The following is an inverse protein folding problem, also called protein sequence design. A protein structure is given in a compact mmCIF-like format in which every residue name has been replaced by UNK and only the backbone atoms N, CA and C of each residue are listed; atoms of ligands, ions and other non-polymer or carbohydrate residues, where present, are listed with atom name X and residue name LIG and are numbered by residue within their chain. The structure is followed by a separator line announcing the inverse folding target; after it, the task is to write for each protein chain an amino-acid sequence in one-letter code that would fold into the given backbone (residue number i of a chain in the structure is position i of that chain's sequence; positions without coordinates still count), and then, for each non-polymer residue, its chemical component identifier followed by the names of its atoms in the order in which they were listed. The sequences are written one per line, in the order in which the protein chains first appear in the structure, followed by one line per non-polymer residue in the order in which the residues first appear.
data_IF_599249308200
#
_entry.id   IF_599249308200
#
_cell.length_a   1.000
_cell.length_b   1.000
_cell.length_c   1.000
_cell.angle_alpha   90.00
_cell.angle_beta   90.00
_cell.angle_gamma   90.00
#
_symmetry.space_group_name_H-M   'P 1'
#
loop_
_entity.id
_entity.type
_entity.pdbx_description
1 polymer ?
#
# COMPACT_ATOMS: atom_id res chain seq x y z
N UNK A 1 4.22 25.11 7.16
CA UNK A 1 5.01 24.79 6.24
C UNK A 1 5.21 22.93 6.36
N UNK A 2 4.86 22.59 7.39
CA UNK A 2 5.64 21.52 7.63
C UNK A 2 4.30 19.92 6.97
N UNK A 3 2.99 20.79 7.26
CA UNK A 3 1.74 20.00 6.54
C UNK A 3 2.00 19.93 4.81
N UNK A 4 2.45 20.65 4.19
CA UNK A 4 2.70 20.90 3.12
C UNK A 4 3.46 19.86 2.50
N UNK A 5 4.64 20.28 2.79
CA UNK A 5 6.32 19.13 2.49
C UNK A 5 5.10 17.83 2.99
N UNK A 6 4.70 17.35 4.37
CA UNK A 6 4.25 16.27 4.46
C UNK A 6 3.51 15.53 3.18
N UNK A 7 2.35 16.45 3.19
CA UNK A 7 1.30 15.76 1.83
C UNK A 7 2.40 15.64 0.43
N UNK A 8 3.07 16.74 -0.16
CA UNK A 8 4.02 16.65 -0.93
C UNK A 8 4.86 15.04 -1.12
N UNK A 9 5.68 14.94 -0.38
CA UNK A 9 6.91 13.96 -0.10
C UNK A 9 5.36 12.22 -0.37
N UNK A 10 4.67 12.77 0.29
CA UNK A 10 3.80 11.46 0.50
C UNK A 10 2.98 10.89 -0.91
N UNK A 11 2.59 12.38 -1.37
CA UNK A 11 2.15 11.97 -3.08
C UNK A 11 2.98 11.59 -3.59
N UNK A 12 4.41 12.14 -3.97
CA UNK A 12 5.60 11.63 -4.67
C UNK A 12 5.89 10.22 -4.19
N UNK A 13 6.18 9.84 -3.01
CA UNK A 13 6.44 8.33 -3.23
C UNK A 13 5.02 7.77 -3.49
N UNK A 14 3.99 7.45 -3.54
CA UNK A 14 3.13 7.30 -4.47
C UNK A 14 2.90 6.98 -5.47
N UNK A 15 3.21 8.20 -6.67
CA UNK A 15 3.41 8.15 -7.93
C UNK A 15 4.80 7.50 -8.26
N UNK A 16 5.95 7.52 -7.61
CA UNK A 16 7.39 6.33 -7.62
C UNK A 16 6.53 4.96 -7.60
N UNK A 17 5.94 4.50 -6.56
CA UNK A 17 5.25 3.00 -6.67
C UNK A 17 4.37 2.89 -7.98
N UNK A 18 3.61 3.71 -8.06
CA UNK A 18 2.76 3.54 -9.35
C UNK A 18 3.03 3.79 -10.64
N UNK A 19 4.66 4.28 -10.94
CA UNK A 19 5.72 4.50 -12.30
C UNK A 19 6.59 3.09 -12.12
N UNK A 20 6.64 2.14 -10.74
CA UNK A 20 7.54 1.39 -10.68
C UNK A 20 6.32 0.22 -10.84
N UNK A 21 4.93 0.16 -10.70
CA UNK A 21 3.92 -1.01 -10.82
C UNK A 21 4.01 -0.90 -12.50
N UNK A 22 3.77 0.56 -13.43
CA UNK A 22 3.66 0.59 -14.88
C UNK A 22 4.64 0.32 -15.23
N UNK A 23 5.98 0.27 -14.95
CA UNK A 23 7.82 -0.67 -15.29
C UNK A 23 7.29 -1.64 -15.47
N UNK A 24 6.89 -2.57 -14.54
CA UNK A 24 6.80 -4.05 -14.03
C UNK A 24 6.07 -4.62 -15.21
N UNK A 25 4.98 -3.94 -15.25
CA UNK A 25 3.47 -4.32 -16.29
C UNK A 25 3.58 -3.82 -18.15
N UNK A 26 4.18 -3.04 -17.72
CA UNK A 26 4.38 -2.37 -19.29
C UNK A 26 3.22 -1.57 -19.70
N UNK A 27 3.24 -0.50 -20.03
CA UNK A 27 2.03 0.37 -20.42
C UNK A 27 1.14 0.16 -21.24
N UNK A 28 2.47 -0.05 -22.35
CA UNK A 28 1.26 -0.57 -23.74
C UNK A 28 0.45 -1.81 -23.49
N UNK A 29 0.59 -2.84 -22.38
CA UNK A 29 -0.21 -3.89 -22.23
C UNK A 29 -1.40 -3.73 -21.14
N UNK A 30 -1.62 -2.23 -20.65
CA UNK A 30 -2.42 -2.36 -19.63
C UNK A 30 -4.19 -2.38 -20.28
N UNK A 31 -4.24 -2.06 -21.69
CA UNK A 31 -5.43 -2.16 -22.71
C UNK A 31 -5.54 -3.51 -22.72
N UNK A 32 -5.04 -4.52 -22.79
CA UNK A 32 -4.61 -5.91 -23.32
C UNK A 32 -5.30 -6.71 -22.03
N UNK A 33 -4.84 -6.11 -20.66
CA UNK A 33 -5.08 -7.25 -19.06
C UNK A 33 -6.63 -7.11 -19.15
N UNK A 34 -6.32 -8.63 -18.28
CA UNK A 34 -7.98 -8.95 -17.98
C UNK A 34 -8.54 -8.07 -16.34
N UNK A 35 -9.70 -8.01 -16.51
CA UNK A 35 -10.28 -7.08 -15.12
C UNK A 35 -9.38 -7.72 -14.18
N UNK A 36 -8.92 -7.03 -13.24
CA UNK A 36 -8.50 -6.82 -11.75
C UNK A 36 -9.10 -7.21 -10.66
N UNK A 37 -9.88 -8.61 -10.66
CA UNK A 37 -11.07 -8.12 -9.46
C UNK A 37 -10.53 -7.90 -7.94
N UNK A 38 -9.61 -8.49 -7.74
CA UNK A 38 -8.84 -8.69 -6.35
C UNK A 38 -9.17 -6.86 -6.03
N UNK A 39 -8.21 -6.47 -7.52
CA UNK A 39 -8.42 -4.88 -7.10
C UNK A 39 -9.74 -3.92 -6.90
N UNK A 40 -10.57 -4.60 -7.70
CA UNK A 40 -12.15 -4.16 -7.61
C UNK A 40 -12.93 -4.08 -6.30
N UNK A 41 -12.58 -5.55 -5.81
CA UNK A 41 -13.22 -5.46 -4.63
C UNK A 41 -12.78 -5.08 -3.93
N UNK A 42 -11.19 -4.83 -3.62
CA UNK A 42 -10.83 -4.04 -2.56
C UNK A 42 -11.37 -2.77 -2.64
N UNK A 43 -11.13 -1.92 -4.02
CA UNK A 43 -11.36 -0.48 -4.12
C UNK A 43 -13.28 -0.43 -3.57
N UNK A 44 -14.14 -1.45 -3.87
CA UNK A 44 -15.08 -1.51 -3.48
C UNK A 44 -15.57 -1.42 -2.29
N UNK A 45 -14.65 -2.47 -1.18
CA UNK A 45 -14.74 -2.27 0.00
C UNK A 45 -15.03 -1.07 0.70
N UNK A 46 -13.64 0.03 -0.23
CA UNK A 46 -13.01 1.35 0.31
C UNK A 46 -14.48 2.80 -0.01
N UNK A 47 -14.81 2.25 -1.03
CA UNK A 47 -16.48 3.07 -1.73
C UNK A 47 -17.30 2.74 -0.62
N UNK A 48 -17.48 1.35 -0.33
CA UNK A 48 -18.95 0.91 0.82
C UNK A 48 -18.30 1.56 2.34
N UNK A 49 -17.21 1.48 2.63
CA UNK A 49 -16.89 2.15 3.96
C UNK A 49 -17.08 3.55 3.40
N UNK A 50 -17.09 4.54 2.70
CA UNK A 50 -17.29 5.89 2.61
C UNK A 50 -18.64 6.60 2.37
N UNK A 51 -19.36 5.36 1.76
CA UNK A 51 -20.84 5.42 1.19
C UNK A 51 -21.88 5.10 3.06
N UNK A 52 -20.49 4.14 3.89
CA UNK A 52 -21.13 4.19 5.56
C UNK A 52 -20.93 5.53 6.09
N UNK A 53 -19.80 6.07 6.18
CA UNK A 53 -19.61 7.13 6.73
C UNK A 53 -20.71 8.55 6.53
N UNK A 54 -21.02 8.36 5.02
CA UNK A 54 -21.81 9.71 4.54
C UNK A 54 -23.40 8.81 5.14
N UNK A 55 -23.52 8.04 5.22
CA UNK A 55 -25.12 7.11 5.59
C UNK A 55 -25.24 7.34 7.17
N UNK A 56 -24.02 7.37 7.73
CA UNK A 56 -24.02 7.21 9.50
C UNK A 56 -23.14 7.62 9.64
N UNK A 57 -23.60 8.92 10.76
CA UNK A 57 -22.61 9.89 10.92
C UNK A 57 -21.65 9.42 12.43
N UNK A 58 -22.38 7.72 13.14
CA UNK A 58 -21.24 6.94 14.23
C UNK A 58 -20.51 6.42 13.32
N UNK A 59 -20.14 6.00 12.03
CA UNK A 59 -19.82 4.94 11.61
C UNK A 59 -17.66 5.15 11.61
N UNK A 60 -17.44 6.57 11.78
CA UNK A 60 -16.24 6.22 12.32
C UNK A 60 -15.67 6.27 13.90
N UNK A 61 -16.63 6.61 14.62
CA UNK A 61 -15.91 6.34 15.90
C UNK A 61 -16.63 5.03 16.78
N UNK A 62 -17.36 4.26 15.61
CA UNK A 62 -17.81 2.60 15.83
C UNK A 62 -16.41 1.91 15.33
N UNK A 63 -15.78 1.80 14.20
CA UNK A 63 -15.07 0.91 13.58
C UNK A 63 -13.93 1.45 13.08
N UNK A 64 -13.48 2.85 13.20
CA UNK A 64 -11.73 3.19 13.85
C UNK A 64 -11.14 2.62 14.48
N UNK A 65 -9.70 2.51 13.84
CA UNK A 65 -8.70 1.72 15.34
C UNK A 65 -8.21 2.69 16.01
N UNK A 66 -8.97 3.38 16.57
CA UNK A 66 -8.33 4.22 17.85
C UNK A 66 -7.52 3.54 19.55
N UNK A 67 -6.51 3.53 19.44
CA UNK A 67 -5.85 2.73 20.23
C UNK A 67 -6.76 3.00 21.63
N UNK A 68 -7.28 3.67 22.24
CA UNK A 68 -9.00 3.83 23.37
C UNK A 68 -9.62 2.96 23.34
N UNK A 69 -9.91 2.22 21.87
CA UNK A 69 -10.57 1.62 21.93
C UNK A 69 -10.44 -0.51 22.25
N UNK A 70 -11.55 -1.15 22.16
CA UNK A 70 -11.16 -2.30 22.16
C UNK A 70 -11.92 -3.11 20.79
N UNK A 71 -11.20 -4.31 20.51
CA UNK A 71 -11.95 -4.92 19.39
C UNK A 71 -10.62 -5.06 18.18
N UNK A 72 -10.18 -5.97 18.22
CA UNK A 72 -9.72 -6.85 17.35
C UNK A 72 -9.87 -6.54 15.50
N UNK A 73 -10.94 -6.65 15.32
CA UNK A 73 -11.71 -6.58 14.04
C UNK A 73 -11.67 -4.75 13.85
N UNK A 74 -11.22 -3.94 14.34
CA UNK A 74 -11.36 -2.69 14.21
C UNK A 74 -10.30 -1.90 13.02
N UNK A 75 -8.84 -3.29 13.76
CA UNK A 75 -7.53 -3.37 12.48
C UNK A 75 -8.21 -3.15 11.10
N UNK A 76 -9.19 -3.87 10.99
CA UNK A 76 -9.68 -4.14 9.93
C UNK A 76 -10.90 -3.39 8.78
N UNK A 77 -11.75 -3.06 9.64
CA UNK A 77 -12.69 -1.75 9.43
C UNK A 77 -12.57 -0.64 8.88
N UNK A 78 -11.55 0.03 9.72
CA UNK A 78 -10.71 1.09 9.95
C UNK A 78 -10.06 1.53 8.25
N UNK A 79 -9.53 0.32 8.01
CA UNK A 79 -8.93 0.30 6.97
C UNK A 79 -10.05 0.81 5.37
N UNK A 80 -11.20 0.78 5.51
CA UNK A 80 -12.35 0.70 4.82
C UNK A 80 -13.07 2.57 4.66
N UNK A 81 -12.69 2.99 6.29
CA UNK A 81 -13.23 4.02 6.51
C UNK A 81 -12.25 5.21 5.75
N UNK A 82 -12.13 6.05 6.11
CA UNK A 82 -11.03 7.69 5.06
C UNK A 82 -12.00 7.89 5.76
N UNK A 83 -10.34 9.06 6.13
CA UNK A 83 -9.99 10.07 6.59
C UNK A 83 -9.73 11.24 5.68
N UNK A 84 -9.59 12.64 6.03
CA UNK A 84 -8.83 13.47 5.15
C UNK A 84 -9.85 14.43 4.60
N UNK A 85 -11.45 14.11 4.58
CA UNK A 85 -12.69 14.63 3.95
C UNK A 85 -12.66 14.21 2.79
N UNK A 86 -13.18 14.67 1.38
CA UNK A 86 -13.83 14.03 -0.06
C UNK A 86 -12.21 14.07 -0.32
N UNK A 87 -11.44 15.13 -0.69
CA UNK A 87 -10.35 15.09 -1.65
C UNK A 87 -9.12 14.01 -0.83
N UNK A 88 -9.20 13.55 0.62
CA UNK A 88 -8.69 12.17 1.26
C UNK A 88 -9.15 11.18 0.57
N UNK A 89 -10.26 11.03 0.58
CA UNK A 89 -11.04 9.86 0.49
C UNK A 89 -10.68 9.52 -1.10
N UNK A 90 -10.76 10.49 -1.94
CA UNK A 90 -10.64 10.66 -3.33
C UNK A 90 -9.70 9.82 -3.95
N UNK A 91 -8.30 10.63 -3.14
CA UNK A 91 -6.83 10.36 -2.99
C UNK A 91 -6.75 8.33 -2.65
N UNK A 92 -7.45 8.78 -1.92
CA UNK A 92 -7.29 7.00 -1.17
C UNK A 92 -7.59 5.94 -2.42
N UNK A 93 -8.77 6.10 -2.44
CA UNK A 93 -9.43 5.55 -3.47
C UNK A 93 -8.56 5.08 -4.90
N UNK A 94 -8.51 5.89 -5.24
CA UNK A 94 -7.91 6.15 -6.46
C UNK A 94 -6.77 5.42 -6.69
N UNK A 95 -6.15 6.00 -5.83
CA UNK A 95 -4.44 5.59 -5.39
C UNK A 95 -4.94 3.72 -5.33
N UNK A 96 -5.37 3.58 -4.32
CA UNK A 96 -5.57 1.79 -3.79
C UNK A 96 -6.28 1.40 -5.14
N UNK A 97 -7.34 1.63 -6.13
CA UNK A 97 -7.16 1.10 -7.15
C UNK A 97 -6.47 0.90 -8.20
N UNK A 98 -6.00 1.88 -8.31
CA UNK A 98 -4.38 2.03 -9.37
C UNK A 98 -3.14 1.06 -8.79
N UNK A 99 -3.00 1.11 -7.56
CA UNK A 99 -1.90 -0.37 -7.44
C UNK A 99 -2.28 -0.98 -6.94
N UNK A 100 -3.27 -1.68 -6.74
CA UNK A 100 -3.84 -2.81 -6.53
C UNK A 100 -4.49 -3.72 -7.58
N UNK A 101 -4.57 -2.96 -8.65
CA UNK A 101 -4.68 -3.19 -10.01
C UNK A 101 -3.70 -3.23 -10.64
N UNK A 102 -2.61 -2.80 -10.61
CA UNK A 102 -0.93 -3.24 -10.73
C UNK A 102 -0.19 -3.77 -10.37
N UNK A 103 -0.61 -4.71 -8.65
CA UNK A 103 -0.34 -5.77 -8.27
C UNK A 103 -0.85 -6.78 -8.60
N UNK A 104 -2.25 -7.06 -9.13
CA UNK A 104 -3.05 -8.28 -9.05
C UNK A 104 -2.51 -8.66 -10.45
N UNK A 105 -1.77 -7.87 -11.65
CA UNK A 105 -1.54 -7.71 -12.95
C UNK A 105 -0.01 -8.48 -13.11
N UNK A 106 0.69 -7.94 -11.69
CA UNK A 106 2.04 -8.53 -11.53
C UNK A 106 2.09 -10.21 -10.20
N UNK A 107 1.36 -10.01 -9.50
CA UNK A 107 1.24 -10.83 -8.52
C UNK A 107 0.58 -12.09 -8.56
N UNK A 108 -0.48 -11.53 -8.94
CA UNK A 108 -2.02 -12.56 -9.17
C UNK A 108 -2.94 -11.79 -8.01
N UNK A 109 -4.33 -12.12 -8.15
CA UNK A 109 -5.00 -12.20 -7.10
C UNK A 109 -4.67 -12.30 -5.79
N UNK A 110 -4.24 -13.56 -5.58
CA UNK A 110 -4.41 -14.02 -3.80
C UNK A 110 -3.19 -13.35 -3.35
N UNK A 111 -2.00 -12.99 -4.35
CA UNK A 111 -1.00 -12.35 -3.29
C UNK A 111 -0.79 -10.99 -3.46
N UNK A 112 -1.89 -10.31 -4.31
CA UNK A 112 -2.62 -8.85 -4.01
C UNK A 112 -3.00 -8.77 -2.62
N UNK A 113 -4.16 -10.03 -2.42
CA UNK A 113 -5.10 -9.98 -1.33
C UNK A 113 -3.90 -9.98 0.19
N UNK A 114 -3.32 -10.94 -0.10
CA UNK A 114 -2.37 -11.03 0.82
C UNK A 114 -1.14 -9.99 1.81
N UNK A 115 -0.96 -8.97 0.35
CA UNK A 115 0.11 -7.87 0.35
C UNK A 115 -0.43 -6.97 1.18
N UNK A 116 -2.23 -6.60 0.99
CA UNK A 116 -2.98 -5.94 0.92
C UNK A 116 -3.14 -6.59 2.94
N UNK A 117 -3.12 -7.18 3.04
CA UNK A 117 -3.76 -7.37 4.35
C UNK A 117 -2.41 -7.81 5.49
N UNK A 118 -0.94 -8.24 4.50
CA UNK A 118 0.53 -8.06 5.32
C UNK A 118 0.12 -6.10 5.54
N UNK A 119 -0.35 -5.30 4.88
CA UNK A 119 0.23 -3.96 5.07
C UNK A 119 -0.95 -3.46 5.81
N UNK A 120 -1.52 -4.18 6.49
CA UNK A 120 -3.01 -3.66 7.42
C UNK A 120 -1.66 -4.26 9.17
N UNK A 121 -1.61 -5.60 8.82
CA UNK A 121 -1.08 -6.30 10.02
C UNK A 121 -0.02 -5.84 10.53
N UNK A 122 1.09 -6.18 9.32
CA UNK A 122 2.45 -6.42 10.05
C UNK A 122 3.19 -4.70 10.81
N UNK A 123 3.11 -3.43 10.00
CA UNK A 123 3.63 -2.71 10.20
C UNK A 123 3.76 -2.46 11.91
N UNK A 124 2.75 -2.44 12.32
CA UNK A 124 2.34 -2.32 13.71
C UNK A 124 3.44 -3.24 14.79
N UNK A 125 3.27 -4.46 14.64
CA UNK A 125 3.96 -5.59 14.86
C UNK A 125 6.14 -5.11 14.97
N UNK A 126 6.06 -4.96 13.43
CA UNK A 126 7.21 -4.59 13.38
C UNK A 126 7.76 -3.56 13.78
N UNK A 127 6.98 -2.81 14.52
CA UNK A 127 7.15 -1.44 14.89
C UNK A 127 7.93 -1.77 16.29
N UNK A 128 7.20 -2.64 16.80
CA UNK A 128 6.64 -2.95 18.31
C UNK A 128 7.72 -3.90 19.05
N UNK A 129 8.73 -4.90 17.70
CA UNK A 129 9.15 -5.45 17.81
C UNK A 129 10.98 -4.86 17.43
N UNK A 130 10.73 -3.79 17.06
CA UNK A 130 12.49 -2.80 16.32
C UNK A 130 12.20 -2.14 17.36
N UNK A 131 11.84 -1.79 18.48
CA UNK A 131 11.66 -0.94 19.10
C UNK A 131 10.93 0.68 18.76
N UNK A 132 10.49 0.70 17.53
CA UNK A 132 10.67 1.59 16.74
C UNK A 132 9.03 2.34 16.95
N UNK A 133 8.05 2.09 17.68
CA UNK A 133 6.79 2.68 18.51
C UNK A 133 6.89 3.16 19.91
N UNK A 134 6.86 4.13 19.62
CA UNK A 134 6.93 5.31 20.74
C UNK A 134 5.72 5.40 21.36
N UNK A 135 4.71 4.35 21.21
CA UNK A 135 3.15 4.52 21.25
C UNK A 135 2.68 4.45 20.31
N UNK A 136 1.58 4.05 20.20
CA UNK A 136 0.16 4.13 19.69
C UNK A 136 -0.02 5.63 19.15
N UNK A 137 0.35 6.05 17.96
CA UNK A 137 -0.73 7.30 17.14
C UNK A 137 -1.54 7.67 17.72
N UNK A 138 -1.67 9.20 18.63
CA UNK A 138 -2.76 9.55 19.05
C UNK A 138 -3.38 10.47 17.86
N UNK A 139 -3.03 10.75 16.83
CA UNK A 139 -3.23 11.25 15.77
C UNK A 139 -4.68 10.73 14.91
N UNK A 140 -5.67 11.26 15.18
CA UNK A 140 -6.72 10.98 14.52
C UNK A 140 -6.81 10.44 13.48
N UNK A 141 -5.89 10.88 12.31
CA UNK A 141 -5.47 11.12 10.79
C UNK A 141 -4.62 9.54 10.55
N UNK A 142 -4.64 8.79 11.98
CA UNK A 142 -3.83 7.41 11.93
C UNK A 142 -5.12 6.27 11.85
N UNK A 143 -5.95 6.46 12.65
CA UNK A 143 -7.12 5.77 12.88
C UNK A 143 -7.92 5.02 11.81
N UNK A 144 -8.02 5.31 10.88
CA UNK A 144 -8.89 5.17 9.67
C UNK A 144 -7.74 5.38 8.36
N UNK A 145 -8.13 4.68 7.05
CA UNK A 145 -7.93 4.86 5.62
C UNK A 145 -7.05 3.71 5.52
N UNK A 146 -7.60 3.11 3.73
CA UNK A 146 -6.43 2.33 3.37
C UNK A 146 -4.65 2.83 2.90
N UNK A 147 -4.83 3.73 3.12
CA UNK A 147 -3.04 4.38 2.92
C UNK A 147 -2.16 3.58 2.93
N UNK A 148 -2.24 3.21 4.68
CA UNK A 148 -0.87 2.17 4.62
C UNK A 148 -0.91 1.12 4.26
N UNK A 149 -1.89 0.57 3.77
CA UNK A 149 -2.05 -1.27 2.95
C UNK A 149 -1.94 -0.89 1.34
N UNK A 150 -1.80 0.74 1.03
CA UNK A 150 -2.07 0.61 -0.20
C UNK A 150 -0.39 1.37 -0.63
N UNK A 151 0.20 1.76 0.53
CA UNK A 151 1.97 2.04 0.42
C UNK A 151 2.55 0.99 0.21
N UNK A 152 1.99 0.10 1.33
CA UNK A 152 2.63 -1.61 1.45
C UNK A 152 2.79 -2.09 0.36
N UNK A 153 1.66 -2.19 -0.21
CA UNK A 153 1.14 -3.23 -1.30
C UNK A 153 2.09 -2.12 -2.66
N UNK A 154 2.09 -0.97 -2.63
CA UNK A 154 2.80 -0.30 -3.53
C UNK A 154 4.24 -0.56 -4.14
N UNK A 155 5.41 -0.41 -2.89
CA UNK A 155 6.43 -1.16 -2.42
C UNK A 155 6.34 -2.24 -2.66
N UNK A 156 5.99 -3.30 -3.04
CA UNK A 156 6.74 -4.85 -3.52
C UNK A 156 6.51 -4.13 -5.07
N UNK A 157 5.89 -3.93 -5.88
CA UNK A 157 6.44 -3.33 -7.27
C UNK A 157 7.66 -2.58 -7.17
N UNK A 158 7.94 -1.99 -6.55
CA UNK A 158 9.28 -1.43 -6.92
C UNK A 158 9.76 -2.18 -6.83
N UNK A 159 10.27 -3.08 -6.07
CA UNK A 159 10.82 -4.24 -5.62
C UNK A 159 11.15 -5.50 -6.67
N UNK A 160 10.12 -5.42 -7.41
CA UNK A 160 9.66 -6.29 -7.97
C UNK A 160 10.23 -5.45 -9.71
N UNK A 161 10.08 -4.55 -9.86
CA UNK A 161 10.82 -3.62 -11.08
C UNK A 161 12.33 -3.72 -10.94
N UNK A 162 12.86 -3.21 -10.18
CA UNK A 162 14.48 -3.42 -9.69
C UNK A 162 14.88 -4.95 -9.82
N UNK A 163 14.20 -6.19 -9.46
CA UNK A 163 15.03 -7.48 -9.81
C UNK A 163 14.89 -8.05 -11.13
N UNK A 164 13.80 -6.84 -12.37
CA UNK A 164 13.30 -7.24 -13.44
C UNK A 164 14.04 -6.37 -14.84
N UNK A 165 14.12 -5.23 -14.04
CA UNK A 165 14.69 -4.36 -15.54
C UNK A 165 16.35 -4.33 -14.97
N UNK A 166 16.60 -4.27 -16.19
CA UNK A 166 18.24 -3.90 -16.65
C UNK A 166 18.60 -2.29 -16.56
N UNK A 167 16.97 -1.51 -16.82
CA UNK A 167 17.40 0.20 -17.33
C UNK A 167 17.58 0.84 -16.30
N UNK A 168 18.68 1.81 -16.51
CA UNK A 168 19.19 2.52 -15.15
C UNK A 168 18.27 3.40 -14.50
N UNK A 169 17.45 4.01 -15.77
CA UNK A 169 16.51 5.43 -14.59
C UNK A 169 15.13 4.47 -14.03
N UNK A 170 14.80 3.02 -14.49
CA UNK A 170 14.36 2.28 -13.54
C UNK A 170 14.78 1.93 -12.42
N UNK A 171 16.01 0.90 -12.15
CA UNK A 171 16.38 1.02 -11.20
C UNK A 171 16.52 1.55 -10.14
N UNK A 172 16.72 2.98 -10.89
CA UNK A 172 17.43 4.40 -9.63
C UNK A 172 15.84 4.68 -9.52
N UNK A 173 14.81 4.49 -9.66
CA UNK A 173 13.42 5.00 -9.62
C UNK A 173 12.83 3.58 -8.60
N UNK A 174 13.35 2.63 -8.69
CA UNK A 174 12.96 0.88 -7.70
C UNK A 174 13.55 1.73 -6.65
N UNK A 175 15.04 1.71 -6.57
CA UNK A 175 15.51 2.05 -5.04
C UNK A 175 15.54 3.41 -4.37
N UNK A 176 14.90 4.17 -5.40
CA UNK A 176 14.13 5.54 -4.81
C UNK A 176 12.96 5.70 -3.93
N UNK A 177 12.17 4.42 -4.58
CA UNK A 177 10.80 3.86 -3.58
C UNK A 177 11.72 3.97 -1.97
N UNK A 178 12.29 2.93 -1.70
CA UNK A 178 12.38 2.59 0.15
C UNK A 178 13.31 4.17 0.35
N UNK A 179 14.45 4.36 -0.26
CA UNK A 179 15.01 5.42 0.23
C UNK A 179 14.45 7.37 0.47
N UNK A 180 13.56 7.59 -0.39
CA UNK A 180 12.22 8.52 0.43
C UNK A 180 11.34 7.89 1.17
N UNK A 181 11.32 6.67 1.49
CA UNK A 181 10.37 6.22 2.65
C UNK A 181 11.09 6.25 3.72
N UNK A 182 12.58 5.56 3.69
CA UNK A 182 13.50 6.04 5.59
C UNK A 182 13.93 7.57 5.34
N UNK A 183 14.04 8.05 4.35
CA UNK A 183 13.77 9.69 4.42
C UNK A 183 12.71 10.43 5.20
N UNK A 184 11.41 9.82 4.19
CA UNK A 184 10.57 10.46 5.51
C UNK A 184 9.71 10.31 6.52
N UNK A 185 10.36 8.82 6.97
CA UNK A 185 10.25 8.70 8.08
C UNK A 185 11.30 9.29 9.28
N UNK A 186 12.89 9.15 8.83
CA UNK A 186 13.61 9.68 10.00
C UNK A 186 13.42 11.42 9.62
N UNK A 187 13.22 12.22 8.75
CA UNK A 187 12.65 13.73 8.84
C UNK A 187 11.55 14.24 8.94
N UNK A 188 10.37 13.77 8.72
CA UNK A 188 8.97 13.73 9.35
C UNK A 188 8.13 12.90 10.28
N UNK A 189 8.76 11.94 10.71
CA UNK A 189 8.05 10.98 11.41
C UNK A 189 6.91 10.09 10.71
N UNK A 190 6.99 9.94 9.42
CA UNK A 190 5.63 9.85 8.21
C UNK A 190 5.74 8.42 8.29
N UNK A 191 4.87 7.67 8.98
CA UNK A 191 4.52 6.52 8.69
C UNK A 191 4.51 5.50 7.71
N UNK A 192 4.15 6.36 6.63
CA UNK A 192 3.86 6.16 4.71
C UNK A 192 5.25 5.51 4.98
N UNK A 193 6.21 6.41 4.78
CA UNK A 193 7.62 6.34 4.49
C UNK A 193 7.90 4.87 5.44
N UNK A 194 7.81 4.56 6.49
CA UNK A 194 8.31 3.40 6.95
C UNK A 194 8.06 2.02 6.77
N UNK A 195 6.53 1.89 6.67
CA UNK A 195 5.79 1.07 6.06
C UNK A 195 6.00 0.38 4.35
N UNK A 196 6.37 1.10 3.67
CA UNK A 196 7.11 1.34 2.09
C UNK A 196 7.99 0.40 2.24
N UNK A 197 8.99 1.05 3.48
CA UNK A 197 10.09 -0.52 3.43
C UNK A 197 9.91 -1.75 3.80
N UNK A 198 8.75 -1.94 4.69
CA UNK A 198 8.43 -3.03 5.14
C UNK A 198 7.88 -3.74 4.00
N UNK A 199 7.00 -2.86 3.20
CA UNK A 199 6.23 -3.70 1.31
C UNK A 199 7.44 -4.01 0.62
N UNK A 200 8.50 -3.42 0.34
CA UNK A 200 9.80 -3.52 -0.12
C UNK A 200 10.30 -4.86 0.31
N UNK A 201 10.73 -4.92 1.49
CA UNK A 201 11.26 -6.20 2.07
C UNK A 201 10.28 -7.57 1.99
N UNK A 202 9.03 -7.57 2.35
CA UNK A 202 8.44 -8.33 2.21
C UNK A 202 7.90 -8.64 0.54
N UNK A 203 7.73 -8.05 -0.37
CA UNK A 203 8.29 -7.93 -2.21
C UNK A 203 9.61 -8.70 -2.10
N UNK A 204 11.21 -8.16 -1.56
CA UNK A 204 12.18 -9.04 -1.77
C UNK A 204 11.64 -10.36 -1.16
N UNK A 205 11.18 -11.01 -0.21
CA UNK A 205 10.93 -12.69 0.26
C UNK A 205 10.63 -13.11 -0.75
N UNK A 206 9.17 -12.64 -0.64
CA UNK A 206 7.84 -13.32 -1.69
C UNK A 206 9.11 -13.37 -3.20
N UNK A 207 9.58 -12.64 -3.71
CA UNK A 207 10.33 -12.75 -5.20
C UNK A 207 11.13 -14.00 -4.88
N UNK A 208 12.12 -13.95 -4.58
CA UNK A 208 13.17 -15.02 -3.70
C UNK A 208 12.63 -16.35 -4.14
N UNK A 209 11.20 -16.43 -2.85
CA UNK A 209 10.84 -17.65 -2.91
C UNK A 209 9.94 -17.94 -4.37
N UNK A 210 9.56 -17.44 -5.04
CA UNK A 210 8.67 -17.72 -6.40
C UNK A 210 9.97 -17.87 -7.29
N UNK A 211 10.97 -17.80 -7.33
CA UNK A 211 12.24 -17.95 -8.12
C UNK A 211 12.07 -19.28 -7.70
N UNK A 212 12.04 -19.69 -7.14
CA UNK A 212 12.59 -21.31 -5.86
C UNK A 212 11.57 -22.36 -6.56
N UNK A 213 10.28 -21.65 -6.59
CA UNK A 213 9.35 -23.12 -6.74
C UNK A 213 9.04 -23.56 -8.42
N UNK A 214 8.90 -24.58 -8.33
CA UNK A 214 9.38 -25.09 -9.91
C UNK A 214 7.84 -24.27 -10.34
N UNK A 215 8.16 -23.77 -11.93
CA UNK A 215 6.75 -23.35 -12.37
C UNK A 215 5.98 -24.44 -12.96
N UNK A 216 4.63 -24.25 -13.22
CA UNK A 216 4.10 -24.78 -13.56
C UNK A 216 4.12 -25.42 -15.05
N UNK A 217 3.95 -26.36 -15.84
CA UNK A 217 4.74 -26.59 -16.94
C UNK A 217 4.11 -25.91 -17.98
N UNK A 218 2.88 -25.30 -18.19
CA UNK A 218 2.18 -24.68 -18.79
C UNK A 218 2.08 -23.30 -18.90
N UNK A 219 2.99 -22.29 -17.99
CA UNK A 219 3.47 -21.18 -18.12
C UNK A 219 4.23 -20.61 -19.00
N UNK A 220 3.82 -19.73 -20.20
CA UNK A 220 4.83 -19.18 -20.92
C UNK A 220 6.31 -18.56 -20.38
N UNK A 221 7.64 -18.87 -20.82
CA UNK A 221 8.19 -18.28 -20.40
C UNK A 221 7.61 -16.95 -20.30
N UNK A 222 8.27 -16.00 -19.79
CA UNK A 222 8.05 -14.15 -19.46
C UNK A 222 9.20 -13.83 -19.48
#
# INVERSE_FOLDING_TARGET
MGGLLFNATTAALMVMMINCGLGVIGRDTLRARPVPWAAVGLTALAVGGVVLQLCWSGAMAALDDDPAKTGWWRVFTSVFLQNGGIGGAAWNIATLAAVAALAQWFWGGPLTVFFFLAGILLPERIDALLGLGGGSSTDPRNFAGSSGATYFLGATLALALLTRTRVTKQRVLAVAVPALGLLMWCAQENGHGLVSVYGCALGALAWTVRRRLPRPADEPAV
#
